data_IF_835454583155
#
_entry.id   IF_835454583155
#
_cell.length_a   1.000
_cell.length_b   1.000
_cell.length_c   1.000
_cell.angle_alpha   90.00
_cell.angle_beta   90.00
_cell.angle_gamma   90.00
#
_symmetry.space_group_name_H-M   'P 1'
#
loop_
_entity.id
_entity.type
_entity.pdbx_description
1 polymer ?
#
# COMPACT_ATOMS: atom_id res chain seq x y z
N UNK A 1 13.28 2.63 -6.46
CA UNK A 1 12.46 1.49 -7.05
C UNK A 1 11.19 1.78 -6.73
N UNK A 2 10.52 1.85 -6.05
CA UNK A 2 8.89 2.53 -5.47
C UNK A 2 9.00 3.97 -6.71
N UNK A 3 9.98 4.55 -6.09
CA UNK A 3 10.07 5.96 -6.60
C UNK A 3 10.23 6.34 -8.45
N UNK A 4 11.15 5.18 -8.82
CA UNK A 4 11.03 5.08 -10.40
C UNK A 4 9.90 4.39 -10.92
N UNK A 5 9.46 3.56 -9.98
CA UNK A 5 7.71 3.57 -10.90
C UNK A 5 6.57 4.40 -10.37
N UNK A 6 7.12 5.38 -9.61
CA UNK A 6 5.97 7.09 -9.22
C UNK A 6 6.86 7.71 -10.70
N UNK A 7 7.88 7.62 -10.64
CA UNK A 7 8.54 8.89 -12.29
C UNK A 7 7.94 8.43 -13.30
N UNK A 8 7.71 7.13 -13.56
CA UNK A 8 7.81 6.55 -14.94
C UNK A 8 6.30 6.47 -15.03
N UNK A 9 5.82 7.01 -13.56
CA UNK A 9 4.24 6.78 -13.88
C UNK A 9 3.05 6.17 -14.42
N UNK A 10 2.10 5.55 -14.46
CA UNK A 10 0.96 4.92 -14.93
C UNK A 10 0.62 3.91 -13.80
N UNK A 11 0.97 3.71 -12.97
CA UNK A 11 0.47 3.45 -12.11
C UNK A 11 -0.02 4.05 -10.60
N UNK A 12 0.69 5.95 -10.64
CA UNK A 12 0.07 6.77 -9.72
C UNK A 12 1.43 8.05 -9.77
N UNK A 13 1.21 9.24 -9.33
CA UNK A 13 2.34 10.11 -9.55
C UNK A 13 2.90 10.50 -8.51
N UNK A 14 2.47 9.29 -7.10
CA UNK A 14 3.16 9.55 -6.19
C UNK A 14 3.28 7.71 -5.31
N UNK A 15 4.29 7.59 -4.83
CA UNK A 15 4.62 6.46 -3.86
C UNK A 15 3.50 5.79 -2.98
N UNK A 16 2.44 7.23 -2.58
CA UNK A 16 1.24 7.12 -1.89
C UNK A 16 0.26 5.92 -2.65
N UNK A 17 0.08 6.31 -4.30
CA UNK A 17 -0.81 5.59 -4.68
C UNK A 17 -0.56 3.90 -4.97
N UNK A 18 0.80 3.45 -4.93
CA UNK A 18 1.27 2.63 -5.57
C UNK A 18 0.57 1.08 -4.76
N UNK A 19 0.26 0.07 -5.65
CA UNK A 19 0.20 -1.14 -4.98
C UNK A 19 0.74 -2.07 -4.31
N UNK A 20 1.70 -1.42 -3.52
CA UNK A 20 2.62 -1.52 -2.59
C UNK A 20 2.47 -1.13 -0.83
N UNK A 21 3.52 -2.15 0.29
CA UNK A 21 3.28 -2.07 1.41
C UNK A 21 4.83 -2.68 2.13
N UNK A 22 5.08 -2.42 3.32
CA UNK A 22 5.90 -2.76 3.98
C UNK A 22 5.48 -3.64 4.97
N UNK A 23 6.22 -4.81 4.95
CA UNK A 23 6.02 -5.49 6.24
C UNK A 23 6.97 -5.80 7.05
N UNK A 24 7.45 -5.76 8.73
CA UNK A 24 8.14 -6.37 9.57
C UNK A 24 7.98 -7.34 10.74
N UNK A 25 7.55 -8.58 9.73
CA UNK A 25 7.19 -9.44 11.17
C UNK A 25 7.50 -9.70 12.63
N UNK A 26 8.65 -9.92 12.71
CA UNK A 26 9.45 -10.32 13.82
C UNK A 26 10.73 -8.82 14.00
N UNK A 27 10.21 -7.68 14.08
CA UNK A 27 10.85 -6.73 13.88
C UNK A 27 11.71 -6.53 15.63
N UNK A 28 12.99 -6.63 15.77
CA UNK A 28 13.87 -6.55 17.20
C UNK A 28 14.69 -5.30 17.30
N UNK A 29 15.22 -4.48 16.30
CA UNK A 29 16.08 -3.25 15.75
C UNK A 29 15.16 -2.11 15.68
N UNK A 30 15.94 -1.10 16.70
CA UNK A 30 15.66 0.06 16.19
C UNK A 30 15.61 0.43 14.63
N UNK A 31 16.51 -0.16 14.07
CA UNK A 31 16.57 0.25 12.76
C UNK A 31 15.43 -0.07 12.01
N UNK A 32 14.73 -1.51 12.34
CA UNK A 32 13.88 -1.92 11.64
C UNK A 32 12.69 -0.93 11.72
N UNK A 33 12.43 -0.40 13.18
CA UNK A 33 11.54 1.12 13.71
C UNK A 33 11.72 2.35 12.39
N UNK A 34 13.17 2.63 12.52
CA UNK A 34 13.24 3.74 11.30
C UNK A 34 13.35 3.20 10.02
N UNK A 35 13.22 2.17 9.24
CA UNK A 35 12.70 1.99 8.05
C UNK A 35 11.58 2.21 8.17
N UNK A 36 10.71 1.47 9.10
CA UNK A 36 9.10 1.26 9.25
C UNK A 36 9.07 2.66 8.65
N UNK A 37 8.93 3.85 9.69
CA UNK A 37 8.97 4.78 9.54
C UNK A 37 9.10 6.17 8.38
N UNK A 38 10.22 5.51 7.87
CA UNK A 38 10.76 6.29 6.60
C UNK A 38 9.84 5.49 5.46
N UNK A 39 9.42 4.45 5.39
CA UNK A 39 8.54 3.84 4.65
C UNK A 39 6.97 4.20 4.97
N UNK A 40 6.88 4.96 5.59
CA UNK A 40 5.20 5.62 5.94
C UNK A 40 5.23 6.72 5.42
N UNK A 41 6.25 7.55 6.13
CA UNK A 41 6.53 9.10 5.33
C UNK A 41 6.73 8.79 3.94
N UNK A 42 7.02 7.82 3.10
CA UNK A 42 7.43 7.57 1.64
C UNK A 42 6.19 7.32 1.23
N UNK A 43 5.23 7.86 1.82
CA UNK A 43 3.29 6.99 1.16
C UNK A 43 3.64 5.70 1.44
N UNK A 44 4.20 4.93 1.82
CA UNK A 44 4.00 2.93 1.90
C UNK A 44 3.26 2.79 3.03
N UNK A 45 2.31 1.79 3.44
CA UNK A 45 1.86 1.40 5.17
C UNK A 45 2.92 0.45 4.83
N UNK A 46 2.98 0.23 6.66
CA UNK A 46 3.88 -1.00 7.43
C UNK A 46 3.25 -1.32 8.64
N UNK A 47 3.60 -3.04 8.34
CA UNK A 47 2.64 -3.74 8.75
C UNK A 47 4.00 -4.08 10.11
N UNK A 48 3.64 -4.64 11.22
CA UNK A 48 4.59 -4.94 12.14
C UNK A 48 3.87 -5.97 13.13
N UNK A 49 4.73 -7.22 12.95
CA UNK A 49 4.04 -8.11 14.06
C UNK A 49 4.49 -8.21 15.16
N UNK A 50 5.09 -7.26 16.05
CA UNK A 50 5.51 -7.30 17.58
C UNK A 50 5.08 -5.81 17.62
N UNK A 51 4.59 -5.91 19.16
CA UNK A 51 3.94 -4.91 20.08
C UNK A 51 4.94 -3.73 19.78
N UNK A 52 4.35 -2.51 20.13
CA UNK A 52 5.39 -1.21 20.47
C UNK A 52 5.10 -0.71 22.07
N UNK A 53 6.28 -0.12 22.55
CA UNK A 53 6.30 0.55 23.83
C UNK A 53 5.33 1.90 23.88
N UNK A 54 4.70 2.20 22.18
CA UNK A 54 3.80 3.39 22.37
C UNK A 54 2.20 3.18 22.56
N UNK A 55 1.88 1.95 22.52
CA UNK A 55 0.50 1.68 22.58
C UNK A 55 -0.08 2.40 23.76
N UNK A 56 -0.90 3.14 23.74
CA UNK A 56 -1.54 3.41 25.03
C UNK A 56 -0.86 5.42 25.59
N UNK A 57 0.09 5.88 24.74
CA UNK A 57 0.55 6.52 24.75
C UNK A 57 -0.37 7.93 23.68
N UNK A 58 -0.44 8.96 23.33
CA UNK A 58 -0.79 10.33 22.92
C UNK A 58 -0.44 9.74 21.78
N UNK A 59 0.94 9.26 21.39
CA UNK A 59 1.32 9.17 20.29
C UNK A 59 0.95 7.94 19.02
N UNK A 60 -0.29 7.01 19.94
CA UNK A 60 -0.68 5.88 19.13
C UNK A 60 -1.55 6.55 17.91
N UNK A 61 -2.46 7.49 18.30
CA UNK A 61 -3.52 7.91 17.45
C UNK A 61 -2.74 8.51 15.51
N UNK A 62 -1.44 9.39 15.86
CA UNK A 62 -0.98 9.83 15.81
C UNK A 62 -0.10 8.74 14.02
N UNK A 63 0.65 7.61 14.84
CA UNK A 63 1.37 6.44 14.24
C UNK A 63 0.69 5.45 13.52
N UNK A 64 -0.62 5.34 14.01
CA UNK A 64 -1.68 4.25 13.84
C UNK A 64 -3.02 4.60 12.96
N UNK A 65 -3.18 5.86 12.90
CA UNK A 65 -4.43 6.51 12.22
C UNK A 65 -4.12 7.52 11.35
N UNK A 66 -3.77 8.39 11.92
CA UNK A 66 -3.81 9.91 11.58
C UNK A 66 -2.85 10.24 10.30
N UNK A 67 -1.49 9.31 10.09
CA UNK A 67 -0.48 9.46 9.29
C UNK A 67 -1.52 9.01 8.05
N UNK A 68 -2.67 8.31 7.79
CA UNK A 68 -3.06 7.77 6.69
C UNK A 68 -3.77 9.33 6.15
N UNK A 69 -4.15 10.36 6.66
CA UNK A 69 -4.57 11.47 6.16
C UNK A 69 -3.19 12.63 5.75
N UNK A 70 -2.35 12.42 6.51
CA UNK A 70 -0.77 13.19 5.94
C UNK A 70 -0.11 12.07 4.60
N UNK A 71 0.34 11.39 4.77
CA UNK A 71 1.16 10.72 3.84
C UNK A 71 0.25 9.07 3.22
N UNK A 72 -0.86 9.16 3.41
CA UNK A 72 -1.61 8.14 2.94
C UNK A 72 -1.25 6.54 2.99
N UNK A 73 -0.40 6.84 4.28
CA UNK A 73 0.24 5.34 4.54
C UNK A 73 0.21 5.69 6.32
N UNK A 74 -0.18 4.34 6.92
CA UNK A 74 0.04 4.48 8.32
C UNK A 74 0.92 3.32 8.48
N UNK A 75 1.23 3.12 10.37
CA UNK A 75 1.81 1.80 10.51
C UNK A 75 0.41 1.39 11.15
N UNK A 76 0.40 -0.22 11.12
CA UNK A 76 -0.22 -1.40 11.83
C UNK A 76 0.22 -2.54 12.51
N UNK A 77 -0.33 -2.60 13.72
CA UNK A 77 0.11 -4.15 14.29
C UNK A 77 -0.98 -5.40 14.18
N UNK A 78 -0.21 -6.27 14.44
CA UNK A 78 -0.98 -7.63 13.95
C UNK A 78 0.56 -8.87 14.21
N UNK A 79 0.01 -9.42 15.59
CA UNK A 79 0.94 -10.33 16.06
C UNK A 79 0.82 -11.91 15.26
N UNK A 80 -0.40 -11.97 14.65
CA UNK A 80 -0.78 -13.55 13.80
C UNK A 80 -0.27 -13.06 12.54
N UNK A 81 0.71 -14.19 11.94
CA UNK A 81 1.14 -14.12 10.55
C UNK A 81 0.20 -14.66 9.74
N UNK A 82 -1.20 -15.42 9.92
CA UNK A 82 -2.45 -15.32 8.39
C UNK A 82 -3.39 -13.86 8.59
N UNK A 83 -3.38 -13.10 9.56
CA UNK A 83 -3.64 -12.07 9.38
C UNK A 83 -3.43 -10.85 9.14
N UNK A 84 -1.51 -11.03 9.53
CA UNK A 84 -0.89 -10.04 8.54
C UNK A 84 -0.66 -10.29 6.89
N UNK A 85 -1.00 -11.86 6.47
CA UNK A 85 -1.20 -11.86 4.93
C UNK A 85 -2.42 -11.17 4.64
N UNK A 86 -3.44 -11.28 5.54
CA UNK A 86 -4.81 -10.65 5.24
C UNK A 86 -5.04 -9.26 4.97
N UNK A 87 -4.76 -8.52 5.95
CA UNK A 87 -4.22 -6.90 6.02
C UNK A 87 -3.46 -6.83 5.02
N UNK A 88 -2.06 -7.11 4.58
CA UNK A 88 -1.40 -6.87 3.39
C UNK A 88 -2.22 -6.78 1.81
N UNK A 89 -2.47 -8.23 1.53
CA UNK A 89 -3.56 -8.18 0.39
C UNK A 89 -4.12 -7.05 0.40
N UNK A 90 -5.40 -6.89 1.40
CA UNK A 90 -6.04 -5.74 1.95
C UNK A 90 -5.66 -4.49 1.14
N UNK A 91 -4.63 -3.94 1.56
CA UNK A 91 -3.98 -2.90 1.12
C UNK A 91 -3.86 -2.14 0.22
N UNK A 92 -3.09 -4.06 -0.64
CA UNK A 92 -2.93 -3.62 -1.91
C UNK A 92 -3.73 -3.57 -2.75
N UNK A 93 -5.24 -4.54 -2.58
CA UNK A 93 -6.38 -4.88 -3.33
C UNK A 93 -6.96 -3.46 -3.25
N UNK A 94 -6.85 -2.77 -2.43
CA UNK A 94 -7.66 -1.17 -2.00
C UNK A 94 -6.86 -0.44 -3.03
N UNK A 95 -5.45 -0.41 -3.02
CA UNK A 95 -4.57 0.74 -4.11
C UNK A 95 -4.75 0.00 -5.57
N UNK A 96 -5.26 -0.99 -5.41
CA UNK A 96 -5.34 -1.75 -7.14
C UNK A 96 -6.47 -1.33 -7.55
N UNK A 97 -8.00 -1.27 -6.87
CA UNK A 97 -9.28 -0.72 -6.68
C UNK A 97 -9.00 0.97 -6.93
N UNK A 98 -8.48 1.89 -6.28
CA UNK A 98 -8.09 3.23 -6.39
C UNK A 98 -7.76 3.67 -8.18
N UNK A 99 -6.41 2.66 -8.44
CA UNK A 99 -5.98 2.66 -10.12
C UNK A 99 -6.55 2.20 -10.81
N UNK A 100 -8.23 1.72 -10.49
CA UNK A 100 -8.84 0.87 -12.04
C UNK A 100 -8.25 -0.53 -12.50
N UNK A 101 -7.35 -1.19 -11.67
CA UNK A 101 -6.48 -2.52 -11.86
C UNK A 101 -7.03 -3.85 -11.68
N UNK A 102 -8.19 -4.10 -10.87
CA UNK A 102 -8.57 -4.99 -9.96
C UNK A 102 -9.52 -5.83 -11.23
N UNK A 103 -9.57 -5.52 -12.32
CA UNK A 103 -9.92 -6.65 -13.49
C UNK A 103 -9.23 -6.63 -14.56
N UNK A 104 -8.45 -7.61 -14.82
CA UNK A 104 -8.01 -8.21 -16.10
C UNK A 104 -8.91 -7.54 -17.22
N UNK A 105 -8.42 -6.20 -17.91
CA UNK A 105 -9.27 -6.31 -18.83
C UNK A 105 -9.68 -7.38 -20.03
N UNK A 106 -11.07 -7.82 -19.99
CA UNK A 106 -11.13 -8.93 -20.94
C UNK A 106 -10.82 -8.57 -21.97
N UNK A 107 -9.94 -10.26 -22.73
CA UNK A 107 -9.60 -10.08 -23.94
C UNK A 107 -10.66 -10.49 -25.23
N UNK A 108 -11.24 -8.93 -24.87
CA UNK A 108 -11.84 -9.19 -26.19
C UNK A 108 -11.64 -9.64 -27.92
N UNK A 109 -12.10 -10.99 -28.79
CA UNK A 109 -11.71 -10.76 -29.73
C UNK A 109 -12.64 -9.92 -30.60
N UNK A 110 -12.18 -8.24 -31.10
CA UNK A 110 -12.50 -7.75 -31.77
C UNK A 110 -12.86 -8.10 -33.20
N UNK A 111 -14.82 -8.33 -33.40
CA UNK A 111 -14.76 -9.06 -35.08
C UNK A 111 -14.42 -7.47 -35.70
N UNK A 112 -14.53 -7.77 -37.41
CA UNK A 112 -14.56 -6.87 -38.27
C UNK A 112 -16.07 -5.66 -38.17
N UNK A 113 -17.10 -6.53 -37.43
CA UNK A 113 -17.98 -4.75 -37.12
C UNK A 113 -17.66 -4.77 -36.06
N UNK A 114 -17.00 -5.00 -34.79
CA UNK A 114 -16.89 -4.09 -33.94
C UNK A 114 -15.52 -3.26 -34.04
N UNK A 115 -15.38 -3.84 -34.50
CA UNK A 115 -14.00 -2.17 -34.76
C UNK A 115 -14.14 -1.45 -35.70
N UNK A 116 -15.65 -1.45 -36.82
CA UNK A 116 -16.36 -0.33 -37.62
C UNK A 116 -16.68 0.78 -36.81
N UNK A 117 -17.21 -0.05 -35.50
CA UNK A 117 -18.30 0.89 -34.45
C UNK A 117 -16.87 2.37 -33.51
N UNK A 118 -16.06 1.60 -33.07
CA UNK A 118 -15.10 2.33 -32.40
C UNK A 118 -15.11 3.48 -33.21
N UNK A 119 -15.25 4.89 -33.08
CA UNK A 119 -15.28 6.29 -32.93
C UNK A 119 -13.38 6.50 -32.21
N UNK A 120 -12.52 7.18 -32.29
CA UNK A 120 -11.32 7.84 -31.72
C UNK A 120 -11.92 9.17 -32.01
#
# INVERSE_FOLDING_TARGET
AASEIANIGGLGDDIGGLPACGCAPEWMSEKAIAIGQYFVASGAPVLFGVGFPVTGSGMSDLLFKEYWDEYNACWAVEPDPIKQAEILVKWIDKAREKLGIKERPQRVLYDMAMRRELKF
#
